data_IF_692995167822
#
_entry.id   IF_692995167822
#
_cell.length_a   1.000
_cell.length_b   1.000
_cell.length_c   1.000
_cell.angle_alpha   90.00
_cell.angle_beta   90.00
_cell.angle_gamma   90.00
#
_symmetry.space_group_name_H-M   'P 1'
#
loop_
_entity.id
_entity.type
_entity.pdbx_description
1 polymer ?
#
# COMPACT_ATOMS: atom_id res chain seq x y z
N UNK A 1 43.31 -37.13 3.83
CA UNK A 1 43.86 -36.86 4.85
C UNK A 1 44.03 -35.26 4.71
N UNK A 2 44.16 -34.29 5.82
CA UNK A 2 43.22 -32.83 6.17
C UNK A 2 42.55 -32.51 5.36
N UNK A 3 41.05 -32.11 6.23
CA UNK A 3 41.30 -31.73 7.27
C UNK A 3 41.89 -29.47 7.85
N UNK A 4 40.94 -28.96 6.96
CA UNK A 4 40.66 -27.64 8.05
C UNK A 4 39.30 -27.32 7.98
N UNK A 5 39.15 -27.44 8.89
CA UNK A 5 37.89 -26.09 9.24
C UNK A 5 38.02 -24.74 9.17
N UNK A 6 37.34 -24.11 9.00
CA UNK A 6 36.45 -22.94 9.73
C UNK A 6 35.80 -22.19 8.30
N UNK A 7 34.76 -21.59 9.04
CA UNK A 7 34.13 -20.24 7.99
C UNK A 7 32.36 -20.40 8.45
N UNK A 8 31.74 -20.80 9.55
CA UNK A 8 30.39 -20.44 9.50
C UNK A 8 30.37 -18.20 9.47
N UNK A 9 29.59 -18.04 9.07
CA UNK A 9 29.08 -16.91 9.39
C UNK A 9 27.85 -16.41 9.29
N UNK A 10 27.89 -16.87 10.58
CA UNK A 10 26.34 -16.52 11.31
C UNK A 10 25.73 -15.14 11.18
N UNK A 11 24.25 -14.82 10.82
CA UNK A 11 24.04 -13.16 11.41
C UNK A 11 24.01 -12.91 13.10
N UNK A 12 24.85 -12.26 13.61
CA UNK A 12 24.49 -11.51 14.85
C UNK A 12 25.03 -10.34 14.61
N UNK A 13 24.77 -9.31 14.78
CA UNK A 13 23.89 -9.01 15.70
C UNK A 13 23.13 -7.60 15.83
N UNK A 14 21.62 -7.97 15.61
CA UNK A 14 20.86 -6.59 15.51
C UNK A 14 20.92 -5.99 17.39
N UNK A 15 21.49 -4.85 17.07
CA UNK A 15 22.10 -3.17 17.74
C UNK A 15 20.38 -3.00 18.80
N UNK A 16 20.37 -3.51 19.81
CA UNK A 16 19.27 -3.32 20.54
C UNK A 16 19.08 -2.07 21.04
N UNK A 17 18.17 -1.25 20.89
CA UNK A 17 18.40 -0.04 21.53
C UNK A 17 18.19 -0.04 23.29
N UNK A 18 19.19 0.93 23.26
CA UNK A 18 19.35 0.88 24.85
C UNK A 18 18.73 1.43 25.51
N UNK A 19 17.79 0.36 26.32
CA UNK A 19 16.73 0.83 27.59
C UNK A 19 17.40 1.75 28.66
N UNK A 20 17.32 3.27 28.40
CA UNK A 20 17.58 4.10 29.24
C UNK A 20 16.43 4.14 30.53
N UNK A 21 16.92 3.79 31.27
CA UNK A 21 16.31 3.82 33.09
C UNK A 21 15.57 4.70 33.36
N UNK A 22 14.21 5.02 33.61
CA UNK A 22 13.71 5.99 34.09
C UNK A 22 14.44 6.20 35.62
N UNK A 23 14.91 7.07 36.08
CA UNK A 23 15.49 7.64 37.27
C UNK A 23 14.20 7.55 37.91
N UNK A 24 14.03 7.05 39.36
CA UNK A 24 13.26 6.51 40.19
C UNK A 24 13.17 8.28 40.95
N UNK A 25 11.89 8.85 40.15
CA UNK A 25 11.51 10.03 40.92
C UNK A 25 10.74 9.88 42.10
N UNK A 26 11.08 9.64 43.78
CA UNK A 26 10.75 9.89 44.87
C UNK A 26 9.22 10.70 44.56
N UNK A 27 8.25 9.65 44.82
CA UNK A 27 7.00 9.78 45.38
C UNK A 27 6.75 10.54 46.02
N UNK A 28 7.13 11.51 46.71
CA UNK A 28 6.33 12.31 47.86
C UNK A 28 5.01 11.85 47.93
N UNK A 29 4.73 11.22 48.47
CA UNK A 29 3.46 10.63 49.30
C UNK A 29 2.73 11.80 50.30
N UNK A 30 2.34 12.88 49.76
CA UNK A 30 1.34 13.61 50.64
C UNK A 30 0.36 12.62 50.58
N UNK A 31 0.46 12.86 52.76
CA UNK A 31 -0.62 11.64 53.27
C UNK A 31 -1.88 12.86 53.55
N UNK A 32 -2.52 13.05 52.41
CA UNK A 32 -4.03 13.98 52.71
C UNK A 32 -4.86 12.25 53.57
N UNK A 33 -5.01 12.92 54.87
CA UNK A 33 -6.11 12.45 55.87
C UNK A 33 -7.23 13.03 55.47
N UNK A 34 -8.37 12.16 55.65
CA UNK A 34 -9.80 12.49 54.82
C UNK A 34 -10.42 11.90 54.04
N UNK A 35 -11.06 11.44 54.90
CA UNK A 35 -12.83 10.37 54.21
C UNK A 35 -12.47 9.55 52.70
N UNK A 36 -12.67 8.52 52.55
CA UNK A 36 -12.86 7.84 51.45
C UNK A 36 -14.14 7.99 50.74
N UNK A 37 -14.41 9.59 50.39
CA UNK A 37 -14.84 9.38 49.25
C UNK A 37 -13.80 8.99 48.32
N UNK A 38 -14.35 7.86 47.55
CA UNK A 38 -13.85 7.31 45.69
C UNK A 38 -14.23 8.77 44.89
N UNK A 39 -12.60 9.12 44.56
CA UNK A 39 -12.30 9.98 43.52
C UNK A 39 -13.10 9.00 42.08
N UNK A 40 -13.98 10.05 42.00
CA UNK A 40 -15.32 9.43 40.88
C UNK A 40 -14.38 8.60 39.98
N UNK A 41 -14.08 7.88 39.60
CA UNK A 41 -13.43 7.10 38.12
C UNK A 41 -13.37 8.41 37.17
N UNK A 42 -12.40 9.15 36.74
CA UNK A 42 -11.86 9.87 35.99
C UNK A 42 -12.29 9.37 34.85
N UNK A 43 -13.26 9.42 33.59
CA UNK A 43 -13.44 8.64 32.59
C UNK A 43 -12.76 8.41 31.61
N UNK A 44 -11.56 8.00 32.43
CA UNK A 44 -10.50 7.66 31.33
C UNK A 44 -10.59 6.21 30.72
N UNK A 45 -11.68 5.24 30.78
CA UNK A 45 -11.96 4.78 29.49
C UNK A 45 -12.78 5.19 28.75
N UNK A 46 -13.42 6.49 28.52
CA UNK A 46 -14.39 7.12 27.90
C UNK A 46 -13.74 7.46 26.69
N UNK A 47 -12.31 8.35 27.50
CA UNK A 47 -11.49 9.24 26.59
C UNK A 47 -10.55 8.26 26.38
N UNK A 48 -10.01 6.71 26.50
CA UNK A 48 -9.28 6.05 25.89
C UNK A 48 -10.16 5.66 24.83
N UNK A 49 -11.47 5.12 25.06
CA UNK A 49 -12.21 4.57 23.82
C UNK A 49 -12.32 5.74 22.64
N UNK A 50 -12.77 7.12 22.97
CA UNK A 50 -12.96 7.99 21.91
C UNK A 50 -11.07 7.96 21.32
N UNK A 51 -10.08 7.95 21.78
CA UNK A 51 -9.00 7.71 21.14
C UNK A 51 -8.88 6.67 20.32
N UNK A 52 -9.20 5.60 20.78
CA UNK A 52 -8.93 4.28 19.64
C UNK A 52 -10.49 4.58 18.92
N UNK A 53 -11.37 4.80 18.82
CA UNK A 53 -12.46 5.12 17.79
C UNK A 53 -11.69 6.06 16.70
N UNK A 54 -10.91 6.81 16.92
CA UNK A 54 -10.12 7.98 15.97
C UNK A 54 -9.29 7.42 15.78
N UNK A 55 -8.45 6.85 16.02
CA UNK A 55 -7.64 6.00 15.52
C UNK A 55 -7.90 4.76 14.54
N UNK A 56 -9.04 4.09 14.28
CA UNK A 56 -9.50 3.59 13.86
C UNK A 56 -9.99 4.05 12.42
N UNK A 57 -11.14 5.42 12.49
CA UNK A 57 -11.52 6.37 11.54
C UNK A 57 -9.93 6.37 10.77
N UNK A 58 -9.19 6.91 11.35
CA UNK A 58 -7.95 7.84 10.31
C UNK A 58 -7.21 6.45 9.54
N UNK A 59 -7.19 4.83 10.29
CA UNK A 59 -6.56 3.87 9.50
C UNK A 59 -7.54 3.51 8.68
N UNK A 60 -8.74 3.50 8.19
CA UNK A 60 -9.80 3.20 7.69
C UNK A 60 -9.87 4.32 6.63
N UNK A 61 -9.80 5.40 6.97
CA UNK A 61 -9.85 6.46 5.95
C UNK A 61 -8.64 6.18 4.90
N UNK A 62 -7.44 5.78 5.80
CA UNK A 62 -5.96 5.84 5.00
C UNK A 62 -5.61 4.91 4.42
N UNK A 63 -6.43 3.67 4.52
CA UNK A 63 -6.78 2.39 3.49
C UNK A 63 -7.20 2.58 2.41
N UNK A 64 -8.90 3.56 2.45
CA UNK A 64 -9.56 4.07 1.35
C UNK A 64 -8.89 4.93 0.39
N UNK A 65 -7.80 5.68 0.70
CA UNK A 65 -7.20 6.64 0.04
C UNK A 65 -6.43 5.60 -0.68
N UNK A 66 -5.04 4.68 -0.04
CA UNK A 66 -4.32 4.13 -0.66
C UNK A 66 -5.19 3.10 -1.85
N UNK A 67 -6.46 2.57 -1.71
CA UNK A 67 -7.13 1.37 -2.05
C UNK A 67 -7.24 2.49 -3.54
N UNK A 68 -7.30 3.62 -3.71
CA UNK A 68 -7.70 4.35 -4.69
C UNK A 68 -6.57 4.97 -5.95
N UNK A 69 -5.27 5.14 -5.17
CA UNK A 69 -4.35 5.80 -5.51
C UNK A 69 -3.59 4.78 -6.35
N UNK A 70 -3.54 3.51 -6.58
CA UNK A 70 -3.00 2.67 -7.52
C UNK A 70 -3.08 2.74 -8.76
N UNK A 71 -1.60 3.31 -9.07
CA UNK A 71 -1.83 3.78 -10.48
C UNK A 71 -0.24 2.73 -10.79
N UNK A 72 -0.83 2.05 -11.85
CA UNK A 72 0.38 0.99 -12.44
C UNK A 72 0.49 1.11 -13.65
N UNK A 73 1.85 0.68 -14.18
CA UNK A 73 2.69 1.18 -15.70
C UNK A 73 1.79 0.32 -16.13
N UNK A 74 1.37 0.63 -17.05
CA UNK A 74 1.22 0.42 -18.70
C UNK A 74 2.08 -0.14 -20.01
N UNK A 75 2.71 -1.61 -20.37
CA UNK A 75 3.54 -1.81 -21.14
C UNK A 75 3.13 -1.62 -22.25
N UNK A 76 2.16 -2.20 -23.13
CA UNK A 76 1.83 -1.91 -24.63
C UNK A 76 0.29 -2.16 -25.16
N UNK A 77 -0.33 -1.65 -25.97
CA UNK A 77 -1.55 -1.52 -26.26
C UNK A 77 -1.47 -2.84 -27.08
N UNK A 78 -2.20 -3.61 -26.94
CA UNK A 78 -2.48 -4.74 -27.95
C UNK A 78 -3.35 -4.76 -29.28
N UNK A 79 -4.79 -3.83 -28.32
CA UNK A 79 -6.03 -4.52 -29.74
C UNK A 79 -6.90 -3.20 -29.08
N UNK A 80 -8.26 -2.67 -29.85
CA UNK A 80 -8.94 -2.13 -29.36
C UNK A 80 -10.27 -2.72 -30.01
N UNK A 81 -11.39 -1.88 -29.39
CA UNK A 81 -12.57 -2.72 -30.06
C UNK A 81 -14.21 -1.75 -29.64
N UNK A 82 -14.35 -1.46 -30.98
CA UNK A 82 -15.82 -0.70 -30.15
C UNK A 82 -16.89 -1.60 -30.01
N UNK A 83 -16.98 -0.80 -28.89
CA UNK A 83 -18.41 -1.68 -27.70
C UNK A 83 -19.29 -0.31 -27.48
N UNK A 84 -20.70 -0.61 -27.95
CA UNK A 84 -21.56 0.36 -27.70
C UNK A 84 -21.26 1.94 -27.86
N UNK A 85 -20.41 2.13 -29.01
CA UNK A 85 -19.88 3.42 -29.18
C UNK A 85 -18.83 3.86 -28.26
N UNK A 86 -18.53 2.93 -27.26
CA UNK A 86 -17.40 3.33 -26.64
C UNK A 86 -16.18 2.41 -27.19
N UNK A 87 -15.01 3.25 -27.65
CA UNK A 87 -13.13 2.52 -27.79
C UNK A 87 -12.98 1.36 -26.37
N UNK A 88 -12.63 0.53 -26.35
CA UNK A 88 -12.11 -0.12 -25.49
C UNK A 88 -10.95 -0.50 -25.79
N UNK A 89 -9.90 -0.54 -25.01
CA UNK A 89 -8.86 -1.04 -25.66
C UNK A 89 -8.10 -2.18 -24.57
N UNK A 90 -7.53 -3.10 -25.19
CA UNK A 90 -6.95 -3.90 -24.18
C UNK A 90 -5.24 -3.52 -24.09
N UNK A 91 -5.04 -3.62 -23.20
CA UNK A 91 -3.60 -3.62 -22.52
C UNK A 91 -3.19 -4.21 -21.74
N UNK A 92 -1.52 -4.17 -22.24
CA UNK A 92 -0.65 -5.31 -20.98
C UNK A 92 -0.16 -4.50 -19.66
N UNK A 93 0.42 -5.30 -18.89
CA UNK A 93 0.41 -4.71 -17.48
C UNK A 93 1.95 -4.69 -17.43
N UNK A 94 3.22 -4.03 -17.08
CA UNK A 94 4.54 -3.89 -16.38
C UNK A 94 4.73 -5.26 -15.84
N UNK A 95 5.32 -6.29 -15.78
CA UNK A 95 5.70 -7.59 -15.10
C UNK A 95 4.68 -8.10 -15.07
N UNK A 96 3.74 -8.53 -15.52
CA UNK A 96 2.53 -9.47 -15.72
C UNK A 96 2.34 -9.78 -16.91
N UNK A 97 3.71 -10.28 -17.33
CA UNK A 97 3.59 -10.52 -18.61
C UNK A 97 1.72 -12.03 -19.15
N UNK A 98 1.13 -11.66 -20.28
CA UNK A 98 0.02 -12.50 -19.69
C UNK A 98 -1.40 -11.99 -19.47
N UNK A 99 -1.43 -11.06 -18.53
CA UNK A 99 -2.35 -10.04 -17.94
C UNK A 99 -2.87 -9.37 -18.57
N UNK A 100 -3.66 -9.63 -19.53
CA UNK A 100 -4.89 -8.40 -20.22
C UNK A 100 -6.22 -7.75 -19.90
N UNK A 101 -5.81 -6.46 -19.58
CA UNK A 101 -6.89 -5.67 -18.87
C UNK A 101 -7.79 -4.70 -19.92
N UNK A 102 -9.23 -4.92 -19.60
CA UNK A 102 -9.67 -3.81 -21.16
C UNK A 102 -10.01 -2.63 -20.45
N UNK A 103 -9.68 -1.47 -20.88
CA UNK A 103 -9.56 -0.37 -20.63
C UNK A 103 -9.86 1.04 -21.30
N UNK A 104 -10.89 1.79 -20.88
CA UNK A 104 -11.36 3.34 -21.88
C UNK A 104 -10.28 4.13 -21.71
N UNK A 105 -10.45 4.79 -23.54
CA UNK A 105 -9.83 5.76 -23.61
C UNK A 105 -9.29 6.93 -22.71
N UNK A 106 -10.70 7.21 -21.59
CA UNK A 106 -10.55 7.73 -20.47
C UNK A 106 -9.51 7.41 -19.10
N UNK A 107 -8.98 6.41 -18.91
CA UNK A 107 -7.98 5.95 -18.02
C UNK A 107 -6.84 6.16 -18.79
N UNK A 108 -7.01 5.98 -20.46
CA UNK A 108 -5.45 5.77 -20.92
C UNK A 108 -4.93 7.32 -21.06
N UNK A 109 -5.91 8.38 -20.81
CA UNK A 109 -5.30 9.58 -20.89
C UNK A 109 -4.21 9.74 -20.37
N UNK A 110 -3.48 9.29 -19.12
CA UNK A 110 -2.50 9.44 -18.77
C UNK A 110 -0.92 8.83 -19.65
N UNK A 111 -1.55 8.04 -20.62
CA UNK A 111 -0.61 7.28 -21.29
C UNK A 111 -0.61 7.60 -23.02
N UNK A 112 -0.58 8.77 -23.01
CA UNK A 112 -0.55 9.79 -24.33
C UNK A 112 0.47 8.55 -25.48
N UNK A 113 1.46 9.02 -25.42
CA UNK A 113 2.73 8.03 -25.80
C UNK A 113 2.25 6.39 -26.53
N UNK A 114 1.57 5.88 -25.25
CA UNK A 114 1.38 4.47 -26.38
C UNK A 114 0.18 4.25 -27.40
N UNK A 115 -1.41 5.37 -26.98
CA UNK A 115 -1.90 5.20 -27.80
C UNK A 115 -1.29 6.17 -29.31
N UNK A 116 -0.53 6.98 -28.97
CA UNK A 116 0.27 7.67 -30.32
C UNK A 116 0.97 5.93 -30.88
N UNK A 117 1.54 5.62 -30.37
CA UNK A 117 2.36 4.59 -30.99
C UNK A 117 0.95 3.28 -31.85
N UNK A 118 0.50 2.83 -30.89
CA UNK A 118 -0.50 2.47 -31.47
C UNK A 118 -1.71 3.04 -32.66
N UNK A 119 -1.66 4.03 -32.62
CA UNK A 119 -2.28 4.67 -33.83
C UNK A 119 -1.58 4.78 -35.06
N UNK A 120 -0.51 4.86 -34.53
CA UNK A 120 0.68 4.49 -36.03
C UNK A 120 0.70 3.45 -36.26
N UNK A 121 1.01 2.46 -35.42
CA UNK A 121 0.45 1.19 -36.09
C UNK A 121 -0.27 0.45 -36.78
N UNK A 122 -1.45 0.96 -36.35
CA UNK A 122 -2.85 0.75 -37.19
C UNK A 122 -2.66 1.30 -38.63
N UNK A 123 -2.05 2.71 -38.27
CA UNK A 123 -2.07 3.52 -39.85
C UNK A 123 -0.83 2.91 -41.03
N UNK A 124 -0.25 1.79 -40.41
CA UNK A 124 1.22 1.03 -41.39
C UNK A 124 0.17 0.04 -41.76
N UNK A 125 -1.06 -0.50 -41.34
CA UNK A 125 -1.73 -1.59 -41.99
C UNK A 125 -1.61 -2.54 -41.15
N UNK A 126 -0.98 -2.80 -39.94
CA UNK A 126 -0.92 -3.41 -39.27
C UNK A 126 -2.23 -4.23 -38.56
N UNK A 127 -2.79 -4.37 -39.07
CA UNK A 127 -4.06 -5.11 -38.39
C UNK A 127 -3.79 -6.46 -37.95
N UNK A 128 -4.04 -7.10 -37.29
CA UNK A 128 -3.79 -8.78 -36.92
C UNK A 128 -5.08 -9.02 -35.82
N UNK A 129 -6.34 -9.42 -36.40
CA UNK A 129 -7.26 -9.88 -35.15
C UNK A 129 -7.01 -10.57 -34.51
N UNK A 130 -6.56 -10.30 -33.74
CA UNK A 130 -5.69 -11.26 -32.24
C UNK A 130 -7.13 -12.15 -32.61
N UNK A 131 -7.38 -13.41 -33.47
CA UNK A 131 -8.02 -14.54 -32.76
C UNK A 131 -7.91 -15.24 -31.45
N UNK A 132 -8.92 -14.59 -30.58
CA UNK A 132 -8.97 -15.37 -29.54
C UNK A 132 -9.43 -16.90 -29.74
N UNK A 133 -8.86 -18.00 -29.41
CA UNK A 133 -9.11 -19.34 -29.65
C UNK A 133 -9.78 -20.11 -28.45
#
# INVERSE_FOLDING_TARGET
MDESLRGVNEPTTSTAPQTSKPKKRVSRTAKCGGEVVCRERRPQRASAQRANEKINEIMSKKKRVRRRSEEYEVEDILSHTVRNGQTIYSISWVGYPGYISEMTEEDLVNCSELLKQYKLRIKKGHERPVKIA
#
